data_IF_085599286272
#
_entry.id   IF_085599286272
#
_cell.length_a   1.000
_cell.length_b   1.000
_cell.length_c   1.000
_cell.angle_alpha   90.00
_cell.angle_beta   90.00
_cell.angle_gamma   90.00
#
_symmetry.space_group_name_H-M   'P 1'
#
loop_
_entity.id
_entity.type
_entity.pdbx_description
1 polymer ?
#
# COMPACT_ATOMS: atom_id res chain seq x y z
N UNK A 1 -33.67 33.31 6.30
CA UNK A 1 -32.79 33.10 5.18
C UNK A 1 -33.51 31.43 4.98
N UNK A 2 -33.77 31.32 3.72
CA UNK A 2 -34.72 30.60 3.44
C UNK A 2 -33.48 28.90 3.36
N UNK A 3 -34.67 27.93 3.96
CA UNK A 3 -34.26 26.36 4.21
C UNK A 3 -33.78 25.91 2.33
N UNK A 4 -34.29 26.64 1.40
CA UNK A 4 -33.43 25.86 -0.07
C UNK A 4 -32.08 26.60 -0.12
N UNK A 5 -31.87 28.08 0.54
CA UNK A 5 -30.51 28.21 -0.04
C UNK A 5 -29.47 27.75 0.66
N UNK A 6 -29.91 27.50 2.34
CA UNK A 6 -28.76 26.95 2.99
C UNK A 6 -28.21 25.39 2.75
N UNK A 7 -29.09 24.72 2.07
CA UNK A 7 -29.47 23.51 1.27
C UNK A 7 -28.56 23.23 0.45
N UNK A 8 -28.28 23.76 -0.61
CA UNK A 8 -27.54 24.43 -1.81
C UNK A 8 -25.82 24.66 -1.43
N UNK A 9 -26.11 25.65 -0.78
CA UNK A 9 -24.49 26.30 0.00
C UNK A 9 -24.01 24.59 0.72
N UNK A 10 -24.30 23.90 1.50
CA UNK A 10 -23.98 22.51 2.37
C UNK A 10 -23.95 21.81 0.81
N UNK A 11 -24.35 21.68 -0.35
CA UNK A 11 -24.48 20.82 -1.84
C UNK A 11 -23.20 20.94 -2.32
N UNK A 12 -23.13 22.72 -2.66
CA UNK A 12 -21.90 23.09 -3.25
C UNK A 12 -20.64 22.89 -2.64
N UNK A 13 -20.52 23.26 -1.15
CA UNK A 13 -19.43 22.47 -0.01
C UNK A 13 -18.81 21.14 -0.31
N UNK A 14 -19.87 20.31 -0.18
CA UNK A 14 -19.78 19.22 0.06
C UNK A 14 -18.77 18.61 -1.55
N UNK A 15 -19.55 19.48 -2.69
CA UNK A 15 -19.02 18.94 -4.22
C UNK A 15 -17.40 19.74 -4.12
N UNK A 16 -17.21 20.54 -3.74
CA UNK A 16 -15.89 21.47 -3.78
C UNK A 16 -15.01 20.09 -3.05
N UNK A 17 -15.27 20.08 -1.69
CA UNK A 17 -14.56 18.82 -0.94
C UNK A 17 -14.18 17.56 -1.48
N UNK A 18 -15.21 17.07 -1.72
CA UNK A 18 -14.94 15.75 -3.00
C UNK A 18 -13.62 16.37 -3.95
N UNK A 19 -13.50 17.45 -5.23
CA UNK A 19 -13.06 17.51 -5.99
C UNK A 19 -12.01 17.53 -5.67
N UNK A 20 -11.69 18.52 -4.59
CA UNK A 20 -10.32 18.44 -4.06
C UNK A 20 -9.41 17.03 -3.22
N UNK A 21 -10.17 16.65 -2.55
CA UNK A 21 -9.76 14.93 -2.44
C UNK A 21 -9.52 14.20 -3.11
N UNK A 22 -10.26 14.45 -4.72
CA UNK A 22 -9.64 13.34 -5.85
C UNK A 22 -9.28 13.57 -6.57
N UNK A 23 -8.96 14.99 -6.63
CA UNK A 23 -7.20 15.21 -7.54
C UNK A 23 -6.45 15.06 -6.68
N UNK A 24 -6.29 15.67 -5.16
CA UNK A 24 -5.37 15.04 -4.24
C UNK A 24 -5.06 13.62 -4.30
N UNK A 25 -6.02 12.71 -4.63
CA UNK A 25 -5.48 11.30 -4.82
C UNK A 25 -5.26 10.90 -5.85
N UNK A 26 -5.41 11.17 -6.93
CA UNK A 26 -4.60 11.49 -8.61
C UNK A 26 -3.39 11.88 -8.08
N UNK A 27 -3.18 12.85 -7.59
CA UNK A 27 -1.75 13.46 -7.83
C UNK A 27 -0.58 12.39 -7.09
N UNK A 28 -1.11 11.98 -5.53
CA UNK A 28 -0.79 11.14 -4.70
C UNK A 28 -0.53 9.77 -5.44
N UNK A 29 -1.25 9.25 -6.31
CA UNK A 29 -1.35 7.98 -7.33
C UNK A 29 -0.02 7.68 -8.40
N UNK A 30 -0.16 9.51 -9.14
CA UNK A 30 0.88 9.88 -9.78
C UNK A 30 2.20 10.17 -9.41
N UNK A 31 2.11 10.26 -8.30
CA UNK A 31 3.59 10.85 -7.35
C UNK A 31 3.84 9.38 -7.07
N UNK A 32 3.51 8.50 -5.96
CA UNK A 32 4.09 7.19 -5.50
C UNK A 32 4.73 6.54 -7.29
N UNK A 33 3.95 6.45 -8.13
CA UNK A 33 4.43 5.97 -9.18
C UNK A 33 5.66 6.38 -9.67
N UNK A 34 5.72 7.52 -9.79
CA UNK A 34 7.10 8.68 -11.05
C UNK A 34 7.94 8.95 -9.87
N UNK A 35 8.12 9.31 -8.89
CA UNK A 35 9.05 9.42 -8.40
C UNK A 35 9.18 8.98 -6.38
N UNK A 36 10.90 8.47 -6.39
CA UNK A 36 10.50 7.53 -5.43
C UNK A 36 11.22 8.93 -3.95
N UNK A 37 11.28 9.94 -4.10
CA UNK A 37 11.49 10.71 -3.08
C UNK A 37 10.12 10.95 -2.37
N UNK A 38 10.94 11.37 -1.02
CA UNK A 38 10.04 11.70 -0.20
C UNK A 38 9.18 10.45 0.41
N UNK A 39 9.77 9.32 0.52
CA UNK A 39 9.14 8.12 0.66
C UNK A 39 7.83 7.60 2.03
N UNK A 40 8.82 8.33 2.69
CA UNK A 40 7.95 8.14 4.28
C UNK A 40 6.78 9.13 4.49
N UNK A 41 6.95 9.80 4.05
CA UNK A 41 5.47 11.28 3.60
C UNK A 41 4.42 10.34 3.16
N UNK A 42 4.88 10.29 2.05
CA UNK A 42 3.54 9.11 1.17
C UNK A 42 2.75 7.99 1.37
N UNK A 43 4.00 7.26 2.16
CA UNK A 43 3.47 6.06 3.35
C UNK A 43 2.08 6.82 4.09
N UNK A 44 2.77 7.67 4.64
CA UNK A 44 1.93 8.34 6.12
C UNK A 44 0.71 8.64 5.28
N UNK A 45 0.63 9.69 4.06
CA UNK A 45 -0.12 10.32 3.33
C UNK A 45 -1.23 9.05 2.79
N UNK A 46 -0.74 8.26 2.45
CA UNK A 46 -1.75 6.66 1.71
C UNK A 46 -2.42 6.42 2.97
N UNK A 47 -2.15 6.46 4.02
CA UNK A 47 -2.35 6.05 5.23
C UNK A 47 -3.77 6.29 5.84
N UNK A 48 -3.80 8.10 5.74
CA UNK A 48 -4.53 8.67 6.00
C UNK A 48 -6.01 8.93 5.09
N UNK A 49 -5.64 8.74 3.93
CA UNK A 49 -6.51 9.14 3.04
C UNK A 49 -8.01 7.93 2.84
N UNK A 50 -7.88 7.04 3.25
CA UNK A 50 -8.67 6.53 3.39
C UNK A 50 -10.03 6.50 4.73
N UNK A 51 -8.75 6.81 5.63
CA UNK A 51 -9.73 7.66 7.05
C UNK A 51 -10.31 8.80 6.94
N UNK A 52 -9.62 9.17 5.97
CA UNK A 52 -10.12 11.08 5.26
C UNK A 52 -11.47 10.77 5.06
N UNK A 53 -11.80 9.65 3.84
CA UNK A 53 -12.72 9.25 3.05
C UNK A 53 -13.46 8.95 3.84
N UNK A 54 -13.41 8.45 4.89
CA UNK A 54 -14.84 7.58 5.60
C UNK A 54 -15.28 8.71 6.81
N UNK A 55 -14.46 9.57 7.04
CA UNK A 55 -14.49 10.70 7.64
C UNK A 55 -15.49 11.58 6.79
N UNK A 56 -15.28 12.10 6.21
CA UNK A 56 -16.00 12.74 4.96
C UNK A 56 -17.66 12.49 4.99
N UNK A 57 -17.57 11.21 4.79
CA UNK A 57 -18.94 10.22 4.57
C UNK A 57 -19.36 10.44 5.91
N UNK A 58 -19.13 10.31 6.78
CA UNK A 58 -19.87 10.00 8.03
C UNK A 58 -19.90 11.66 8.74
N UNK A 59 -19.52 12.88 8.36
CA UNK A 59 -19.46 14.34 8.62
C UNK A 59 -20.44 14.89 8.19
N UNK A 60 -20.17 14.56 6.61
CA UNK A 60 -21.40 15.40 5.76
C UNK A 60 -23.10 14.29 5.80
N UNK A 61 -23.36 13.75 6.73
CA UNK A 61 -24.46 12.89 7.26
C UNK A 61 -25.38 12.19 5.63
N UNK A 62 -24.39 11.47 4.80
CA UNK A 62 -24.41 11.38 3.73
C UNK A 62 -25.01 11.99 2.63
N UNK A 63 -24.55 13.55 2.62
CA UNK A 63 -24.24 14.05 1.29
C UNK A 63 -23.36 13.92 0.72
N UNK A 64 -21.78 13.39 1.69
CA UNK A 64 -20.80 13.10 0.54
C UNK A 64 -20.74 11.35 0.46
N UNK A 65 -20.91 10.68 -0.32
CA UNK A 65 -20.75 9.33 -0.93
C UNK A 65 -19.96 8.23 -1.37
N UNK A 66 -19.73 7.19 -0.75
CA UNK A 66 -18.61 5.98 -1.28
C UNK A 66 -19.41 5.66 -2.35
N UNK A 67 -19.50 5.46 -3.42
CA UNK A 67 -20.23 4.42 -3.74
C UNK A 67 -19.97 4.37 -5.28
N UNK A 68 -19.35 3.31 -6.17
CA UNK A 68 -18.64 2.70 -7.48
C UNK A 68 -19.73 3.45 -8.36
N UNK A 69 -20.85 3.99 -8.36
CA UNK A 69 -21.46 4.75 -9.72
C UNK A 69 -21.09 6.20 -9.81
N UNK A 70 -19.84 6.16 -10.57
CA UNK A 70 -19.48 7.61 -11.09
C UNK A 70 -20.10 8.75 -11.64
N UNK A 71 -21.35 8.66 -11.42
CA UNK A 71 -22.85 10.26 -11.75
C UNK A 71 -22.84 10.80 -10.51
N UNK A 72 -22.14 10.70 -9.54
CA UNK A 72 -22.62 11.87 -8.03
C UNK A 72 -20.84 12.45 -7.50
N UNK A 73 -21.35 13.67 -7.95
CA UNK A 73 -20.21 15.00 -7.99
C UNK A 73 -19.70 15.09 -6.59
N UNK A 74 -20.45 14.31 -5.84
CA UNK A 74 -20.04 14.04 -4.51
C UNK A 74 -19.69 12.74 -3.92
N UNK A 75 -18.89 12.43 -5.10
CA UNK A 75 -18.29 10.65 -4.66
C UNK A 75 -17.17 10.87 -4.44
N UNK A 76 -16.85 10.04 -3.12
CA UNK A 76 -15.33 10.47 -2.35
C UNK A 76 -14.52 9.08 -2.47
N UNK A 77 -14.67 7.93 -3.82
CA UNK A 77 -14.25 6.61 -3.65
C UNK A 77 -12.84 7.16 -4.17
N UNK A 78 -12.23 8.27 -4.81
CA UNK A 78 -11.19 8.12 -5.35
C UNK A 78 -9.95 7.85 -3.88
N UNK A 79 -10.32 8.80 -2.88
CA UNK A 79 -9.38 8.52 -1.67
C UNK A 79 -8.94 7.00 -1.52
N UNK A 80 -9.54 6.33 -1.32
CA UNK A 80 -9.66 4.95 -1.45
C UNK A 80 -8.59 3.69 -2.54
N UNK A 81 -7.86 4.69 -3.32
CA UNK A 81 -6.97 4.34 -4.67
C UNK A 81 -5.31 4.26 -4.11
N UNK A 82 -5.63 5.50 -3.65
CA UNK A 82 -3.69 5.84 -3.27
C UNK A 82 -3.11 4.31 -2.44
N UNK A 83 -3.58 3.74 -1.31
CA UNK A 83 -2.77 2.87 -0.80
C UNK A 83 -2.85 1.33 -1.84
N UNK A 84 -3.67 1.08 -2.32
CA UNK A 84 -3.92 0.00 -3.81
C UNK A 84 -2.59 0.59 -4.26
N UNK A 85 -2.09 1.44 -4.74
CA UNK A 85 -0.78 2.22 -4.99
C UNK A 85 0.29 1.79 -4.68
N UNK A 86 0.81 2.48 -3.40
CA UNK A 86 1.31 2.15 -2.39
C UNK A 86 1.88 0.51 -2.22
N UNK A 87 0.53 -0.08 -2.08
CA UNK A 87 1.15 -1.97 -2.04
C UNK A 87 1.56 -2.41 -3.09
N UNK A 88 1.30 -2.02 -4.26
CA UNK A 88 2.37 -2.03 -5.80
C UNK A 88 3.78 -2.08 -5.41
N UNK A 89 3.50 -0.54 -5.43
CA UNK A 89 5.16 -0.07 -5.01
C UNK A 89 5.83 -0.70 -4.09
N UNK A 90 5.58 -1.03 -2.73
CA UNK A 90 6.67 -1.69 -1.80
C UNK A 90 6.64 -2.98 -2.58
N UNK A 91 6.00 -3.59 -2.95
CA UNK A 91 6.00 -4.89 -3.53
C UNK A 91 7.26 -4.93 -4.53
N UNK A 92 7.37 -3.88 -5.04
CA UNK A 92 8.46 -3.54 -6.34
C UNK A 92 9.64 -2.94 -5.72
N UNK A 93 9.38 -2.04 -4.27
CA UNK A 93 10.85 -1.58 -4.00
C UNK A 93 11.44 -2.51 -2.92
N UNK A 94 10.26 -3.36 -2.41
CA UNK A 94 11.03 -4.41 -0.97
C UNK A 94 11.43 -5.42 -1.59
N UNK A 95 11.97 -6.35 -0.64
CA UNK A 95 12.26 -7.79 -1.32
C UNK A 95 12.23 -8.27 0.49
N UNK A 96 10.93 -8.63 0.42
CA UNK A 96 10.54 -9.60 1.88
C UNK A 96 11.37 -10.99 2.49
N UNK A 97 11.88 -11.20 3.33
CA UNK A 97 12.55 -12.36 3.25
C UNK A 97 11.54 -13.54 3.53
N UNK A 98 10.32 -12.97 4.78
CA UNK A 98 9.94 -13.89 5.55
C UNK A 98 7.84 -13.41 5.33
N UNK A 99 7.01 -14.29 5.24
CA UNK A 99 5.92 -12.95 5.02
C UNK A 99 4.88 -13.78 6.14
N UNK A 100 5.55 -14.75 7.06
CA UNK A 100 5.09 -14.90 8.25
C UNK A 100 4.44 -14.07 9.21
N UNK A 101 5.52 -13.48 9.70
CA UNK A 101 4.97 -12.20 10.51
C UNK A 101 4.24 -11.34 9.75
N UNK A 102 4.14 -10.80 8.63
CA UNK A 102 3.10 -10.40 8.08
C UNK A 102 1.79 -10.13 8.45
N UNK A 103 1.19 -12.00 8.28
CA UNK A 103 -0.40 -11.97 8.61
C UNK A 103 -0.75 -11.93 9.66
N UNK A 104 -0.49 -11.77 11.12
CA UNK A 104 -0.91 -11.62 12.39
C UNK A 104 -1.38 -10.31 12.18
N UNK A 105 -0.20 -9.35 11.87
CA UNK A 105 -0.79 -7.75 11.91
C UNK A 105 -1.38 -7.39 10.86
N UNK A 106 -1.40 -7.86 9.47
CA UNK A 106 -2.09 -7.69 8.73
C UNK A 106 -3.55 -8.44 8.73
N UNK A 107 -4.00 -9.64 9.55
CA UNK A 107 -4.90 -10.36 10.27
C UNK A 107 -6.20 -8.72 11.15
N UNK A 108 -5.46 -8.78 11.90
CA UNK A 108 -5.64 -7.93 13.19
C UNK A 108 -6.24 -6.42 12.44
N UNK A 109 -5.29 -5.84 11.85
CA UNK A 109 -5.75 -4.92 11.49
C UNK A 109 -6.57 -4.17 10.35
N UNK A 110 -6.93 -5.35 9.80
CA UNK A 110 -8.11 -5.77 8.48
C UNK A 110 -9.22 -5.99 8.86
N UNK A 111 -9.20 -6.39 9.88
CA UNK A 111 -10.23 -6.64 11.17
C UNK A 111 -10.89 -5.53 11.52
N UNK A 112 -9.83 -4.83 12.45
CA UNK A 112 -10.13 -3.39 13.12
C UNK A 112 -10.75 -2.76 11.60
N UNK A 113 -9.94 -2.08 10.77
CA UNK A 113 -10.21 -1.28 9.47
C UNK A 113 -11.54 -1.48 9.11
N UNK A 114 -11.78 -2.83 8.82
CA UNK A 114 -13.57 -3.57 8.43
C UNK A 114 -14.46 -3.29 9.13
N UNK A 115 -14.02 -3.26 10.63
CA UNK A 115 -15.73 -2.83 11.68
C UNK A 115 -15.30 -1.65 11.69
N UNK A 116 -14.47 -0.95 12.01
CA UNK A 116 -14.48 0.78 11.90
C UNK A 116 -15.70 0.87 10.39
N UNK A 117 -15.08 0.78 9.60
CA UNK A 117 -15.55 1.33 8.45
C UNK A 117 -17.20 0.68 8.30
N UNK A 118 -17.49 -0.58 8.80
CA UNK A 118 -19.13 -1.15 8.94
C UNK A 118 -20.01 -0.29 10.09
N UNK A 119 -18.98 0.16 11.44
CA UNK A 119 -19.84 0.56 12.38
C UNK A 119 -20.03 2.50 11.74
N UNK A 120 -19.34 3.00 11.32
CA UNK A 120 -19.41 4.34 10.68
C UNK A 120 -20.40 4.11 9.69
N UNK A 121 -20.48 2.93 8.96
CA UNK A 121 -21.72 2.79 7.76
C UNK A 121 -22.25 1.67 7.74
N UNK A 122 -23.32 1.74 8.59
CA UNK A 122 -24.11 0.87 9.29
C UNK A 122 -25.13 0.45 8.01
N UNK A 123 -25.58 1.68 6.84
CA UNK A 123 -26.21 1.47 6.11
C UNK A 123 -26.12 0.11 4.86
N UNK A 124 -24.61 0.17 5.05
CA UNK A 124 -24.21 -0.83 4.41
C UNK A 124 -24.80 -2.51 4.70
N UNK A 125 -25.30 -2.82 5.81
CA UNK A 125 -25.69 -4.35 6.63
C UNK A 125 -27.05 -4.27 6.08
N UNK A 126 -27.79 -3.15 5.81
CA UNK A 126 -29.28 -3.26 5.39
C UNK A 126 -29.38 -3.34 3.73
N UNK A 127 -28.68 -3.71 3.26
CA UNK A 127 -28.79 -4.08 1.90
C UNK A 127 -29.06 -5.29 1.67
N UNK A 128 -29.91 -5.73 0.86
CA UNK A 128 -30.57 -6.67 0.37
C UNK A 128 -29.64 -7.81 0.03
N UNK A 129 -27.95 -7.14 -0.26
CA UNK A 129 -27.11 -7.83 -0.59
C UNK A 129 -25.63 -7.69 0.15
N UNK A 130 -25.87 -7.12 1.62
CA UNK A 130 -24.96 -7.06 2.16
C UNK A 130 -23.94 -8.00 2.57
N UNK A 131 -23.56 -9.00 2.35
CA UNK A 131 -22.64 -9.75 2.60
C UNK A 131 -21.57 -9.95 1.34
N UNK A 132 -22.07 -9.66 -0.04
CA UNK A 132 -21.50 -9.14 -0.99
C UNK A 132 -20.62 -7.71 -0.57
N UNK A 133 -21.52 -6.63 -0.27
CA UNK A 133 -20.71 -5.09 0.24
C UNK A 133 -19.32 -5.63 1.33
N UNK A 134 -20.07 -6.70 2.11
CA UNK A 134 -18.91 -6.61 3.35
C UNK A 134 -17.76 -7.50 2.79
N UNK A 135 -17.80 -8.66 2.30
CA UNK A 135 -16.39 -9.09 1.31
C UNK A 135 -15.40 -8.09 0.50
N UNK A 136 -16.12 -7.29 -0.30
CA UNK A 136 -15.79 -5.82 -0.84
C UNK A 136 -15.26 -5.10 -0.08
N UNK A 137 -15.87 -5.00 1.13
CA UNK A 137 -15.28 -4.01 2.44
C UNK A 137 -13.69 -4.83 2.95
N UNK A 138 -14.00 -6.06 3.53
CA UNK A 138 -12.63 -6.75 4.03
C UNK A 138 -11.76 -6.93 2.99
N UNK A 139 -12.14 -7.48 1.86
CA UNK A 139 -10.81 -7.43 0.52
C UNK A 139 -10.12 -5.81 0.39
N UNK A 140 -10.86 -5.05 0.23
CA UNK A 140 -10.07 -3.76 0.54
C UNK A 140 -9.44 -3.64 1.41
N UNK A 141 -9.97 -3.19 2.40
CA UNK A 141 -9.24 -3.71 4.04
C UNK A 141 -8.06 -4.08 3.85
N UNK A 142 -8.08 -5.61 3.29
CA UNK A 142 -6.78 -6.47 3.52
C UNK A 142 -5.81 -5.34 2.81
N UNK A 143 -6.12 -5.23 0.71
CA UNK A 143 -5.10 -5.10 0.52
C UNK A 143 -4.57 -3.79 0.99
N UNK A 144 -5.35 -2.90 1.51
CA UNK A 144 -4.95 -1.55 1.83
C UNK A 144 -3.86 -1.83 3.49
N UNK A 145 -4.53 -2.58 4.17
CA UNK A 145 -3.57 -2.60 5.61
C UNK A 145 -2.03 -3.51 5.14
N UNK A 146 -2.39 -4.35 4.11
CA UNK A 146 -1.13 -5.00 3.80
C UNK A 146 -0.34 -3.98 3.12
N UNK A 147 -0.95 -3.19 2.43
CA UNK A 147 0.11 -1.81 1.84
C UNK A 147 1.11 -1.26 3.06
N UNK A 148 -0.29 -1.13 3.98
CA UNK A 148 0.55 0.09 4.95
C UNK A 148 1.20 -0.85 6.13
N UNK A 149 1.23 -2.20 6.40
CA UNK A 149 1.76 -2.70 7.35
C UNK A 149 3.24 -3.09 6.59
N UNK A 150 3.37 -3.20 5.20
CA UNK A 150 4.97 -3.41 4.94
C UNK A 150 5.59 -1.92 4.49
N UNK A 151 4.76 -1.13 4.32
CA UNK A 151 5.28 0.34 4.17
C UNK A 151 6.34 0.62 5.05
N UNK A 152 4.88 0.32 6.13
CA UNK A 152 5.51 0.74 7.43
C UNK A 152 6.57 0.31 7.95
N UNK A 153 6.32 -1.66 8.01
CA UNK A 153 7.58 -2.07 8.23
C UNK A 153 9.25 -1.77 7.65
N UNK A 154 9.36 -1.53 6.48
CA UNK A 154 10.60 -1.51 5.80
C UNK A 154 10.69 0.39 6.01
N UNK A 155 9.73 1.27 5.79
CA UNK A 155 10.15 2.73 5.25
C UNK A 155 10.49 3.39 7.00
N UNK A 156 9.89 2.74 8.11
CA UNK A 156 10.08 3.27 9.18
C UNK A 156 11.41 2.50 10.21
N UNK A 157 12.10 1.42 9.14
CA UNK A 157 12.79 0.45 9.71
C UNK A 157 14.18 1.28 9.95
N UNK A 158 14.55 1.61 11.47
CA UNK A 158 15.96 2.25 12.16
C UNK A 158 17.13 1.21 12.37
N UNK A 159 16.65 -0.41 12.42
CA UNK A 159 17.51 -1.47 12.44
C UNK A 159 18.28 -1.39 12.02
N UNK A 160 20.13 -1.64 12.42
CA UNK A 160 21.17 -1.66 11.84
C UNK A 160 20.92 -3.19 11.11
N UNK A 161 21.38 -3.23 9.69
CA UNK A 161 21.49 -4.62 9.05
C UNK A 161 22.21 -5.68 9.56
N UNK A 162 21.97 -6.65 9.24
CA UNK A 162 22.83 -7.71 9.27
C UNK A 162 23.53 -8.00 7.77
N UNK A 163 24.64 -8.29 7.61
CA UNK A 163 25.75 -7.92 6.53
C UNK A 163 26.04 -8.81 6.17
N UNK A 164 26.24 -9.86 5.15
CA UNK A 164 26.67 -11.08 4.59
C UNK A 164 26.83 -11.00 3.27
N UNK A 165 28.35 -11.66 2.99
CA UNK A 165 28.96 -11.65 1.56
C UNK A 165 28.24 -13.21 0.92
N UNK A 166 27.53 -12.69 0.18
CA UNK A 166 26.49 -13.75 -0.73
C UNK A 166 27.22 -13.73 -2.13
N UNK A 167 27.46 -15.20 -3.13
CA UNK A 167 27.55 -15.06 -4.26
C UNK A 167 26.56 -15.56 -5.15
N UNK A 168 26.34 -14.48 -5.81
CA UNK A 168 25.54 -14.56 -7.55
C UNK A 168 24.96 -15.88 -7.83
N UNK A 169 24.37 -16.73 -7.31
CA UNK A 169 24.41 -18.36 -8.28
C UNK A 169 23.38 -18.65 -9.21
N UNK A 170 22.67 -17.87 -9.63
CA UNK A 170 21.19 -17.66 -10.39
C UNK A 170 20.63 -15.98 -10.91
N UNK A 171 20.52 -15.93 -11.96
CA UNK A 171 19.97 -14.65 -13.04
C UNK A 171 18.76 -14.73 -13.78
N UNK A 172 17.59 -14.39 -13.33
CA UNK A 172 16.46 -14.75 -14.39
C UNK A 172 15.68 -12.73 -14.85
N UNK A 173 15.57 -12.85 -15.80
CA UNK A 173 14.36 -11.79 -16.26
C UNK A 173 13.16 -12.44 -16.21
N UNK A 174 12.11 -12.04 -15.35
CA UNK A 174 10.77 -12.15 -15.63
C UNK A 174 10.09 -11.60 -16.67
N UNK A 175 9.70 -11.60 -17.51
CA UNK A 175 9.09 -10.95 -18.87
C UNK A 175 7.31 -11.13 -18.32
N UNK A 176 6.91 -11.88 -18.13
CA UNK A 176 5.37 -11.78 -18.01
C UNK A 176 5.30 -10.81 -17.21
N UNK A 177 4.62 -9.97 -17.87
CA UNK A 177 4.01 -8.36 -17.01
C UNK A 177 4.68 -7.14 -17.30
N UNK A 178 4.93 -7.01 -15.69
CA UNK A 178 5.83 -5.90 -16.05
C UNK A 178 7.45 -6.60 -15.63
N UNK A 179 8.30 -5.93 -16.29
CA UNK A 179 10.18 -6.79 -16.52
C UNK A 179 10.67 -6.76 -15.02
N UNK A 180 10.87 -8.19 -14.70
CA UNK A 180 11.51 -7.97 -13.01
C UNK A 180 12.73 -8.60 -13.77
N UNK A 181 14.00 -8.53 -12.77
CA UNK A 181 15.13 -8.71 -13.06
C UNK A 181 15.38 -9.36 -11.57
N UNK A 182 15.60 -10.67 -11.47
CA UNK A 182 15.36 -11.44 -10.01
C UNK A 182 17.27 -12.13 -10.38
N UNK A 183 17.93 -12.08 -9.19
CA UNK A 183 18.92 -12.57 -9.02
C UNK A 183 18.40 -13.97 -7.45
N UNK A 184 19.36 -14.70 -7.24
CA UNK A 184 19.80 -15.68 -6.53
C UNK A 184 20.84 -16.05 -5.68
N UNK A 185 20.94 -15.63 -4.84
CA UNK A 185 22.01 -15.35 -3.93
C UNK A 185 22.70 -16.39 -2.97
N UNK A 186 23.46 -17.17 -3.08
CA UNK A 186 23.93 -17.97 -1.41
C UNK A 186 24.88 -17.60 -0.87
N UNK A 187 24.15 -17.34 0.71
CA UNK A 187 25.10 -16.86 1.31
C UNK A 187 26.52 -17.13 1.83
N UNK A 188 27.58 -17.17 2.18
CA UNK A 188 28.66 -18.11 2.55
C UNK A 188 28.80 -18.30 4.09
N UNK A 189 27.98 -18.03 5.01
CA UNK A 189 27.69 -17.64 6.24
C UNK A 189 26.23 -19.09 6.15
N UNK A 190 25.22 -18.69 6.10
CA UNK A 190 24.04 -19.60 5.61
C UNK A 190 24.23 -21.17 4.79
N UNK A 191 25.26 -21.08 3.82
CA UNK A 191 25.59 -22.70 3.24
C UNK A 191 24.56 -23.34 2.74
N UNK A 192 23.13 -22.81 2.37
CA UNK A 192 22.19 -23.86 1.97
C UNK A 192 20.93 -22.80 2.08
N UNK A 193 20.67 -21.27 2.15
CA UNK A 193 19.37 -20.79 1.85
C UNK A 193 19.49 -19.85 1.12
N UNK A 194 18.90 -20.38 -0.40
CA UNK A 194 18.84 -19.33 -1.36
C UNK A 194 17.98 -17.95 -1.21
N UNK A 195 18.65 -16.77 -1.40
CA UNK A 195 17.46 -15.54 -0.82
C UNK A 195 17.91 -15.24 -2.47
N UNK A 196 16.40 -15.07 -2.41
CA UNK A 196 15.74 -14.10 -3.93
C UNK A 196 15.39 -12.60 -3.97
N UNK A 197 16.19 -12.01 -4.64
CA UNK A 197 15.69 -10.78 -4.56
C UNK A 197 15.76 -9.95 -5.93
N UNK A 198 14.65 -9.22 -6.04
CA UNK A 198 14.66 -8.22 -7.34
C UNK A 198 15.33 -7.05 -7.61
N UNK A 199 16.04 -6.99 -7.90
CA UNK A 199 17.24 -5.87 -8.56
C UNK A 199 16.37 -5.04 -9.32
N UNK A 200 17.10 -3.66 -9.41
CA UNK A 200 16.93 -2.94 -10.53
C UNK A 200 17.57 -3.34 -11.87
N UNK A 201 17.56 -2.76 -12.92
CA UNK A 201 18.06 -3.30 -14.11
C UNK A 201 19.29 -3.15 -14.58
N UNK A 202 19.69 -2.05 -13.97
CA UNK A 202 21.29 -1.56 -14.26
C UNK A 202 22.00 -1.93 -13.04
N UNK A 203 21.83 -2.79 -11.85
CA UNK A 203 22.57 -3.11 -10.84
C UNK A 203 22.58 -4.68 -11.69
N UNK A 204 21.13 -5.10 -12.31
CA UNK A 204 21.68 -6.62 -12.67
C UNK A 204 22.37 -6.66 -14.30
N UNK A 205 22.36 -5.71 -15.47
CA UNK A 205 23.44 -5.88 -15.87
C UNK A 205 25.09 -5.38 -15.74
N UNK A 206 25.24 -5.60 -14.46
CA UNK A 206 26.75 -5.12 -13.54
C UNK A 206 26.82 -6.10 -13.49
N UNK A 207 26.02 -7.20 -12.92
CA UNK A 207 25.94 -8.55 -12.26
C UNK A 207 26.37 -9.52 -13.06
N UNK A 208 27.39 -10.65 -12.67
CA UNK A 208 27.53 -12.03 -12.67
C UNK A 208 27.63 -13.08 -12.21
N UNK A 209 26.78 -14.20 -12.82
CA UNK A 209 26.74 -15.44 -12.18
C UNK A 209 28.47 -15.79 -11.29
N UNK A 210 28.46 -16.34 -9.96
CA UNK A 210 29.57 -16.52 -9.70
C UNK A 210 30.21 -14.59 -8.86
N UNK A 211 29.67 -13.62 -9.12
CA UNK A 211 30.22 -12.44 -8.70
C UNK A 211 29.74 -12.39 -7.06
N UNK A 212 30.86 -12.18 -6.27
CA UNK A 212 30.36 -11.63 -5.47
C UNK A 212 29.47 -10.27 -4.42
N UNK A 213 28.19 -10.66 -4.17
CA UNK A 213 27.99 -9.20 -3.32
C UNK A 213 27.75 -9.02 -2.34
N UNK A 214 27.32 -7.70 -1.42
CA UNK A 214 27.26 -7.74 -0.48
C UNK A 214 24.96 -7.52 -0.09
N UNK A 215 25.04 -8.70 0.88
CA UNK A 215 23.71 -8.36 1.27
C UNK A 215 23.22 -8.18 2.47
N UNK A 216 22.34 -6.50 2.49
CA UNK A 216 21.85 -6.06 3.80
C UNK A 216 20.46 -6.58 4.09
N UNK A 217 20.25 -7.47 5.50
CA UNK A 217 19.48 -8.06 6.07
C UNK A 217 18.82 -7.20 7.42
N UNK A 218 17.51 -6.70 6.88
CA UNK A 218 16.68 -6.04 8.00
C UNK A 218 15.98 -6.66 8.82
N UNK A 219 15.52 -6.29 9.96
CA UNK A 219 14.93 -6.49 11.07
C UNK A 219 13.09 -6.47 10.37
N UNK A 220 12.83 -5.25 10.27
CA UNK A 220 12.14 -4.50 9.87
C UNK A 220 11.03 -3.90 11.57
N UNK A 221 10.66 -3.20 10.87
CA UNK A 221 9.71 -2.44 12.10
C UNK A 221 8.80 -3.13 13.22
N UNK A 222 8.13 -3.91 12.36
CA UNK A 222 7.45 -5.21 12.81
C UNK A 222 7.51 -6.24 12.86
N UNK A 223 9.16 -6.60 13.25
CA UNK A 223 9.77 -7.76 12.56
C UNK A 223 9.33 -8.41 11.43
N UNK A 224 9.16 -7.78 10.36
CA UNK A 224 9.30 -8.72 9.32
C UNK A 224 10.69 -8.71 8.51
N UNK A 225 11.25 -9.38 8.23
CA UNK A 225 12.56 -8.94 7.83
C UNK A 225 12.40 -8.55 6.27
N UNK A 226 13.51 -7.91 5.57
CA UNK A 226 13.35 -7.45 4.20
C UNK A 226 14.84 -7.50 3.92
N UNK A 227 14.96 -7.20 2.57
CA UNK A 227 16.70 -7.34 2.06
C UNK A 227 17.15 -6.15 0.85
N UNK A 228 18.31 -6.31 1.35
CA UNK A 228 18.70 -5.28 -0.02
C UNK A 228 20.22 -5.65 -0.68
N UNK A 229 20.23 -5.09 -2.02
CA UNK A 229 21.95 -5.59 -2.21
C UNK A 229 22.58 -4.77 -1.98
N UNK A 230 23.76 -4.45 -1.70
CA UNK A 230 24.69 -3.66 -1.81
C UNK A 230 25.25 -3.25 -3.49
N UNK A 231 25.22 -2.48 -3.64
CA UNK A 231 25.94 -1.65 -5.09
C UNK A 231 27.34 -1.46 -4.78
#
# INVERSE_FOLDING_TARGET
>A
MDSITLKEKFLRKAVLVTKIINYTSAGIIVWILKFPTFYNYMVIVCFLMPIIGILLFRLSKGIIKIEAKRNSSTNVLAAFFPPIFLAFRIHSDFNIVNYSNVWFSVAIMTILFSAIFLIVNRKYLQIENWYRTILRIVLFSFIYVFGVVIGFNCVFDKSKPQIFTSTVNHMRIQSVGIKSYDIEVISEEKQSEAIKLTIDKNTYNELEVGRNVTIYVFKGLFNISWVEAGR
#
